data_IF_872776319510
#
_entry.id   IF_872776319510
#
_cell.length_a   1.000
_cell.length_b   1.000
_cell.length_c   1.000
_cell.angle_alpha   90.00
_cell.angle_beta   90.00
_cell.angle_gamma   90.00
#
_symmetry.space_group_name_H-M   'P 1'
#
loop_
_entity.id
_entity.type
_entity.pdbx_description
1 polymer ?
#
# COMPACT_ATOMS: atom_id res chain seq x y z
N UNK A 1 21.97 74.50 30.91
CA UNK A 1 22.76 73.15 30.52
C UNK A 1 22.48 72.06 30.60
N UNK A 2 21.72 71.02 30.40
CA UNK A 2 20.83 69.80 31.17
C UNK A 2 21.83 68.61 30.17
N UNK A 3 22.78 67.44 31.09
CA UNK A 3 23.30 66.32 30.72
C UNK A 3 22.67 65.49 29.89
N UNK A 4 22.86 64.74 28.84
CA UNK A 4 22.01 63.62 28.66
C UNK A 4 22.45 62.75 29.13
N UNK A 5 21.38 61.61 29.95
CA UNK A 5 21.57 60.57 30.82
C UNK A 5 22.11 59.48 29.57
N UNK A 6 23.60 58.98 29.51
CA UNK A 6 23.87 57.76 28.56
C UNK A 6 23.42 56.63 29.55
N UNK A 7 22.40 55.56 28.36
CA UNK A 7 21.95 54.60 29.22
C UNK A 7 22.84 53.97 28.52
N UNK A 8 24.00 53.63 29.41
CA UNK A 8 24.74 51.82 29.09
C UNK A 8 24.09 51.35 29.32
N UNK A 9 23.79 50.22 28.43
CA UNK A 9 23.17 49.09 29.13
C UNK A 9 24.46 47.98 29.23
N UNK A 10 23.95 47.62 30.23
CA UNK A 10 25.49 47.08 31.09
C UNK A 10 25.74 45.40 30.15
N UNK A 11 27.48 45.84 29.72
CA UNK A 11 27.63 44.66 29.02
C UNK A 11 27.07 43.47 29.40
N UNK A 12 27.01 42.89 30.43
CA UNK A 12 26.85 42.07 31.27
C UNK A 12 25.21 41.45 30.68
N UNK A 13 23.85 42.54 30.65
CA UNK A 13 22.76 42.37 30.19
C UNK A 13 23.12 41.76 28.54
N UNK A 14 24.24 42.69 27.82
CA UNK A 14 24.54 42.32 26.08
C UNK A 14 24.69 40.43 26.05
N UNK A 15 25.90 40.47 26.86
CA UNK A 15 26.01 39.29 27.24
C UNK A 15 25.20 37.84 27.27
N UNK A 16 24.42 38.25 28.28
CA UNK A 16 23.41 37.15 28.63
C UNK A 16 22.11 36.99 27.49
N UNK A 17 21.98 38.17 26.61
CA UNK A 17 20.96 38.52 25.76
C UNK A 17 21.30 37.95 24.13
N UNK A 18 22.99 37.27 24.08
CA UNK A 18 23.73 36.89 23.47
C UNK A 18 23.48 35.56 23.65
N UNK A 19 23.77 35.41 24.95
CA UNK A 19 23.50 33.92 25.58
C UNK A 19 22.75 32.95 25.13
N UNK A 20 21.36 33.63 25.51
CA UNK A 20 19.73 33.55 24.92
C UNK A 20 19.53 33.07 23.82
N UNK A 21 20.46 33.52 22.55
CA UNK A 21 20.12 33.65 21.09
C UNK A 21 20.31 32.54 20.44
N UNK A 22 21.95 31.81 21.46
CA UNK A 22 22.73 30.71 20.97
C UNK A 22 21.78 29.44 21.33
N UNK A 23 21.22 30.03 22.94
CA UNK A 23 20.79 28.07 23.27
C UNK A 23 19.44 28.21 22.42
N UNK A 24 19.01 29.10 21.52
CA UNK A 24 17.86 28.51 21.07
C UNK A 24 18.46 27.86 19.82
N UNK A 25 19.76 28.08 19.25
CA UNK A 25 19.99 27.14 18.26
C UNK A 25 20.93 25.59 18.99
N UNK A 26 20.72 25.45 20.18
CA UNK A 26 21.34 24.44 20.74
C UNK A 26 20.52 23.56 21.97
N UNK A 27 18.99 24.52 21.32
CA UNK A 27 17.32 23.15 21.40
C UNK A 27 17.93 22.18 20.38
N UNK A 28 18.60 21.15 20.89
CA UNK A 28 18.68 19.98 20.30
C UNK A 28 17.28 19.70 19.94
N UNK A 29 16.71 19.13 18.77
CA UNK A 29 15.58 19.13 17.96
C UNK A 29 15.25 17.57 18.56
N UNK A 30 14.80 17.41 19.85
CA UNK A 30 14.77 16.46 20.58
C UNK A 30 12.83 16.73 20.39
N UNK A 31 12.76 16.42 19.14
CA UNK A 31 10.50 16.52 18.95
C UNK A 31 10.60 16.50 17.81
N UNK A 32 11.27 16.29 17.00
CA UNK A 32 10.99 16.60 15.31
C UNK A 32 11.31 14.74 15.00
N UNK A 33 11.33 14.13 15.36
CA UNK A 33 11.39 12.87 14.52
C UNK A 33 10.83 12.84 13.49
N UNK A 34 11.55 13.03 12.21
CA UNK A 34 11.27 12.74 10.99
C UNK A 34 10.98 11.50 10.26
N UNK A 35 9.63 11.36 10.86
CA UNK A 35 8.92 10.10 10.22
C UNK A 35 8.77 10.02 9.06
N UNK A 36 9.38 10.93 8.10
CA UNK A 36 9.83 10.74 6.94
C UNK A 36 10.05 9.49 6.41
N UNK A 37 11.01 9.04 7.22
CA UNK A 37 11.90 7.79 6.92
C UNK A 37 11.52 6.43 6.94
N UNK A 38 10.23 6.52 8.22
CA UNK A 38 9.20 5.59 8.13
C UNK A 38 7.86 5.33 7.24
N UNK A 39 7.59 6.47 7.23
CA UNK A 39 6.01 7.07 6.17
C UNK A 39 6.87 7.04 4.48
N UNK A 40 7.61 7.28 4.72
CA UNK A 40 8.10 7.12 2.85
C UNK A 40 8.84 5.26 2.85
N UNK A 41 9.02 4.96 3.69
CA UNK A 41 9.13 3.39 3.89
C UNK A 41 8.02 2.98 3.57
N UNK A 42 6.88 3.02 4.58
CA UNK A 42 5.46 2.54 4.15
C UNK A 42 5.02 2.83 3.20
N UNK A 43 5.50 4.01 2.45
CA UNK A 43 4.50 4.62 1.07
C UNK A 43 5.47 3.27 -0.17
N UNK A 44 6.98 3.53 -0.10
CA UNK A 44 7.16 2.70 -0.87
C UNK A 44 7.13 0.71 -0.42
N UNK A 45 6.24 0.71 0.71
CA UNK A 45 6.17 -1.44 1.19
C UNK A 45 4.78 -1.16 0.07
N UNK A 46 3.65 0.27 -0.03
CA UNK A 46 2.33 0.14 -0.69
C UNK A 46 2.30 0.41 -1.99
N UNK A 47 3.57 1.05 -2.83
CA UNK A 47 3.89 1.07 -4.07
C UNK A 47 4.34 -0.37 -4.57
N UNK A 48 5.21 -1.13 -3.82
CA UNK A 48 5.63 -2.02 -4.35
C UNK A 48 4.96 -3.96 -4.30
N UNK A 49 3.78 -3.58 -3.40
CA UNK A 49 2.68 -4.56 -3.03
C UNK A 49 1.88 -4.05 -4.80
N UNK A 50 1.67 -3.10 -4.79
CA UNK A 50 1.17 -2.33 -5.68
C UNK A 50 1.27 -3.09 -7.41
N UNK A 51 2.81 -2.70 -7.29
CA UNK A 51 3.65 -3.27 -8.59
C UNK A 51 3.17 -5.13 -8.96
N UNK A 52 3.42 -5.36 -7.65
CA UNK A 52 3.72 -7.28 -7.34
C UNK A 52 2.04 -7.83 -7.53
N UNK A 53 1.03 -6.93 -7.11
CA UNK A 53 -0.57 -7.28 -6.97
C UNK A 53 -0.69 -7.78 -8.93
N UNK A 54 -0.26 -6.88 -9.64
CA UNK A 54 -0.94 -6.94 -11.06
C UNK A 54 -0.18 -8.60 -11.82
N UNK A 55 1.70 -9.06 -11.10
CA UNK A 55 1.79 -10.11 -11.75
C UNK A 55 1.06 -11.02 -10.95
N UNK A 56 0.48 -11.38 -9.89
CA UNK A 56 -0.61 -12.20 -8.87
C UNK A 56 -1.43 -12.16 -9.93
N UNK A 57 -2.32 -11.57 -10.96
CA UNK A 57 -3.84 -11.60 -11.37
C UNK A 57 -3.09 -12.51 -13.03
N UNK A 58 -2.14 -12.15 -13.08
CA UNK A 58 -1.48 -12.51 -14.59
C UNK A 58 -1.37 -14.25 -14.40
N UNK A 59 -0.60 -14.77 -13.06
CA UNK A 59 -0.31 -16.14 -13.17
C UNK A 59 -1.80 -16.70 -12.49
N UNK A 60 -2.21 -16.39 -11.62
CA UNK A 60 -3.94 -16.34 -11.59
C UNK A 60 -4.87 -16.76 -12.24
N UNK A 61 -4.50 -15.92 -13.87
CA UNK A 61 -5.27 -16.02 -14.97
C UNK A 61 -4.68 -17.79 -15.59
N UNK A 62 -3.41 -17.53 -15.45
CA UNK A 62 -3.00 -18.94 -15.94
C UNK A 62 -3.57 -20.00 -15.10
N UNK A 63 -3.27 -20.35 -13.98
CA UNK A 63 -3.50 -21.56 -13.19
C UNK A 63 -5.21 -21.67 -13.26
N UNK A 64 -5.95 -20.67 -13.48
CA UNK A 64 -7.89 -20.09 -13.59
C UNK A 64 -8.01 -21.40 -14.48
N UNK A 65 -7.29 -21.37 -16.10
CA UNK A 65 -7.51 -21.78 -17.09
C UNK A 65 -7.30 -23.16 -17.14
N UNK A 66 -6.18 -23.42 -16.74
CA UNK A 66 -5.93 -25.08 -16.32
C UNK A 66 -7.13 -25.62 -15.34
N UNK A 67 -7.31 -25.21 -14.29
CA UNK A 67 -8.10 -26.00 -13.25
C UNK A 67 -9.84 -26.00 -14.14
N UNK A 68 -9.88 -24.80 -14.82
CA UNK A 68 -11.36 -24.93 -15.87
C UNK A 68 -11.37 -26.20 -16.78
N UNK A 69 -10.45 -26.32 -17.18
CA UNK A 69 -10.18 -27.73 -18.30
C UNK A 69 -10.05 -28.67 -17.68
N UNK A 70 -9.38 -28.83 -16.55
CA UNK A 70 -9.27 -29.79 -15.71
C UNK A 70 -11.02 -30.05 -15.08
N UNK A 71 -11.37 -29.39 -14.17
CA UNK A 71 -12.92 -29.24 -13.92
C UNK A 71 -14.17 -29.60 -15.35
N UNK A 72 -14.17 -29.57 -16.33
CA UNK A 72 -14.93 -29.18 -17.38
C UNK A 72 -14.95 -30.96 -17.63
N UNK A 73 -13.33 -31.93 -17.90
CA UNK A 73 -13.07 -32.99 -18.10
C UNK A 73 -13.76 -34.23 -17.05
N UNK A 74 -13.38 -33.68 -15.63
CA UNK A 74 -13.93 -34.22 -14.61
C UNK A 74 -15.51 -34.18 -14.69
N UNK A 75 -16.25 -33.37 -15.34
CA UNK A 75 -18.00 -33.58 -15.56
C UNK A 75 -18.38 -34.17 -16.88
N UNK A 76 -17.45 -34.09 -18.29
CA UNK A 76 -17.88 -34.82 -19.18
C UNK A 76 -17.59 -36.23 -19.01
N UNK A 77 -16.65 -36.87 -18.00
CA UNK A 77 -16.38 -38.08 -17.30
C UNK A 77 -17.28 -38.43 -16.55
N UNK A 78 -18.16 -37.87 -15.78
CA UNK A 78 -19.48 -37.96 -14.74
C UNK A 78 -20.20 -38.12 -15.89
N UNK A 79 -21.30 -37.15 -16.60
CA UNK A 79 -22.03 -37.28 -17.54
C UNK A 79 -21.82 -38.70 -18.05
N UNK A 80 -21.01 -39.43 -18.91
CA UNK A 80 -20.97 -40.24 -19.75
C UNK A 80 -20.70 -41.81 -19.07
N UNK A 81 -20.78 -41.58 -17.63
CA UNK A 81 -20.53 -42.87 -16.56
C UNK A 81 -22.14 -42.84 -16.11
N UNK A 82 -23.43 -41.71 -16.48
CA UNK A 82 -24.28 -41.71 -16.10
C UNK A 82 -24.08 -41.85 -14.25
N UNK A 83 -23.53 -40.78 -13.44
CA UNK A 83 -23.32 -40.58 -12.51
C UNK A 83 -24.25 -39.44 -12.00
N UNK A 84 -24.88 -39.80 -10.80
CA UNK A 84 -26.31 -38.98 -10.38
C UNK A 84 -25.91 -37.72 -9.87
N UNK A 85 -24.64 -37.18 -9.86
CA UNK A 85 -23.79 -35.83 -8.98
C UNK A 85 -23.20 -35.10 -10.62
N UNK A 86 -23.62 -35.31 -11.61
CA UNK A 86 -23.37 -34.28 -12.95
C UNK A 86 -23.98 -32.75 -12.44
N UNK A 87 -25.05 -32.46 -12.07
CA UNK A 87 -25.65 -31.50 -11.61
C UNK A 87 -25.09 -30.60 -10.38
N UNK A 88 -24.60 -31.44 -9.53
CA UNK A 88 -23.89 -30.80 -8.35
C UNK A 88 -22.17 -30.10 -8.72
N UNK A 89 -21.81 -31.08 -9.47
CA UNK A 89 -20.54 -30.60 -10.25
C UNK A 89 -20.54 -29.58 -10.80
N UNK A 90 -21.28 -29.39 -11.59
CA UNK A 90 -21.88 -28.19 -12.78
C UNK A 90 -22.34 -26.58 -11.96
N UNK A 91 -23.05 -26.86 -10.56
CA UNK A 91 -23.46 -25.99 -10.07
C UNK A 91 -22.17 -25.45 -9.29
N UNK A 92 -21.74 -26.78 -8.55
CA UNK A 92 -19.98 -25.95 -8.71
C UNK A 92 -18.90 -25.52 -9.73
N UNK A 93 -19.17 -25.70 -10.32
CA UNK A 93 -18.06 -25.20 -11.82
C UNK A 93 -18.52 -23.58 -11.82
N UNK A 94 -19.88 -23.49 -12.10
CA UNK A 94 -20.80 -22.29 -12.33
C UNK A 94 -20.16 -21.09 -11.00
N UNK A 95 -20.20 -21.73 -9.78
CA UNK A 95 -20.09 -21.08 -8.61
C UNK A 95 -18.86 -20.87 -8.69
N UNK A 96 -17.77 -21.35 -8.90
CA UNK A 96 -16.13 -21.68 -9.41
C UNK A 96 -15.69 -20.22 -10.43
N UNK A 97 -16.11 -20.44 -11.64
CA UNK A 97 -16.23 -19.22 -12.55
C UNK A 97 -16.95 -17.81 -12.00
N UNK A 98 -18.02 -17.72 -11.10
CA UNK A 98 -18.21 -16.65 -10.64
C UNK A 98 -17.22 -16.62 -9.45
N UNK A 99 -17.13 -16.83 -8.46
CA UNK A 99 -16.07 -16.60 -7.94
C UNK A 99 -14.76 -16.16 -8.03
N UNK A 100 -14.14 -16.64 -9.37
CA UNK A 100 -12.92 -16.77 -9.93
C UNK A 100 -13.01 -15.49 -10.73
N UNK A 101 -13.44 -14.64 -11.34
CA UNK A 101 -14.46 -13.43 -11.86
C UNK A 101 -14.06 -12.43 -10.79
N UNK A 102 -14.83 -12.88 -9.34
CA UNK A 102 -15.08 -11.77 -8.75
C UNK A 102 -13.41 -11.16 -7.94
N UNK A 103 -12.96 -12.14 -7.84
CA UNK A 103 -11.47 -12.30 -6.73
C UNK A 103 -10.91 -11.56 -7.68
N UNK A 104 -10.26 -11.78 -9.14
CA UNK A 104 -9.96 -11.32 -10.04
C UNK A 104 -10.27 -9.37 -10.19
N UNK A 105 -11.51 -9.03 -9.54
CA UNK A 105 -11.64 -7.79 -9.51
C UNK A 105 -11.67 -6.72 -8.21
N UNK A 106 -12.48 -7.58 -7.75
CA UNK A 106 -11.62 -7.19 -6.30
C UNK A 106 -10.93 -7.04 -5.05
N UNK A 107 -9.75 -8.17 -5.55
CA UNK A 107 -8.65 -8.32 -5.28
C UNK A 107 -7.75 -6.98 -5.55
N UNK A 108 -7.63 -6.40 -6.56
CA UNK A 108 -7.10 -5.32 -7.29
C UNK A 108 -7.60 -3.89 -6.87
N UNK A 109 -8.85 -4.01 -6.93
CA UNK A 109 -9.46 -2.72 -6.50
C UNK A 109 -9.81 -2.42 -4.90
N UNK A 110 -9.53 -3.61 -3.78
CA UNK A 110 -9.37 -3.17 -2.90
C UNK A 110 -8.07 -2.47 -2.57
N UNK A 111 -7.19 -2.72 -2.97
CA UNK A 111 -5.46 -1.54 -2.99
C UNK A 111 -5.64 -0.69 -4.42
N UNK A 112 -7.24 -0.16 -4.91
CA UNK A 112 -7.22 1.17 -5.54
C UNK A 112 -6.54 0.78 -7.09
N UNK A 113 -6.34 -0.56 -7.78
CA UNK A 113 -6.04 -0.88 -8.81
C UNK A 113 -7.17 -0.63 -10.09
N UNK A 114 -7.76 0.54 -10.65
CA UNK A 114 -8.41 -0.02 -11.41
C UNK A 114 -8.51 -0.31 -13.19
N UNK A 115 -7.04 -0.21 -13.45
CA UNK A 115 -6.45 -0.46 -14.54
C UNK A 115 -5.43 -1.49 -14.86
N UNK A 116 -5.56 -2.65 -15.52
CA UNK A 116 -4.32 -3.48 -15.62
C UNK A 116 -4.21 -3.28 -16.71
N UNK A 117 -4.10 -2.44 -17.67
CA UNK A 117 -3.43 -2.15 -18.82
C UNK A 117 -2.21 -2.22 -18.88
N UNK A 118 -1.44 -2.66 -18.96
CA UNK A 118 0.27 -2.84 -19.57
C UNK A 118 0.00 -2.62 -20.83
N UNK A 119 0.48 -1.27 -21.63
CA UNK A 119 0.73 -0.64 -22.85
C UNK A 119 1.87 -0.96 -22.83
N UNK A 120 2.82 -2.08 -23.44
CA UNK A 120 3.75 -2.03 -23.79
C UNK A 120 4.12 -0.97 -25.06
#
# INVERSE_FOLDING_TARGET
>A
MKSPTTNHIPFGVFLSLLSLTVCQTASAKSGAVDYSWGADGLAEATSFVGTMMIYTVDILYAVAAIMVIVSALQIYIKMNNHEGDITKSIMMLLGGILFMIGAMIVMPAFFGYQNMNFIF
#
